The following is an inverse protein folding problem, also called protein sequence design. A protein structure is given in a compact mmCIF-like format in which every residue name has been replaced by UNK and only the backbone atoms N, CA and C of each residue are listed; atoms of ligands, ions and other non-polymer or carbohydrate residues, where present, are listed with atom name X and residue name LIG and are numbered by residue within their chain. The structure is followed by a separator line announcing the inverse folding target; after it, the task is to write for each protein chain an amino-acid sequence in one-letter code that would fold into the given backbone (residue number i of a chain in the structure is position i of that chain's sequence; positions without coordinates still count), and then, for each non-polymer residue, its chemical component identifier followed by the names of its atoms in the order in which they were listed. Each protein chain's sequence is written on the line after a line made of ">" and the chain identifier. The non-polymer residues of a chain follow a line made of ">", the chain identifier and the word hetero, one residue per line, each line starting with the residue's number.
data_IF_797302217996
#
_entry.id   IF_797302217996
#
_cell.length_a   1.000
_cell.length_b   1.000
_cell.length_c   1.000
_cell.angle_alpha   90.00
_cell.angle_beta   90.00
_cell.angle_gamma   90.00
#
_symmetry.space_group_name_H-M   'P 1'
#
loop_
_entity.id
_entity.type
_entity.pdbx_description
1 polymer ?
#
# COMPACT_ATOMS: atom_id res chain seq x y z
N UNK A 1 -12.35 -0.51 18.77
CA UNK A 1 -12.51 -1.91 17.83
C UNK A 1 -13.89 -2.39 17.91
N UNK A 2 -14.62 -2.69 18.97
CA UNK A 2 -16.10 -3.31 18.35
C UNK A 2 -16.58 -3.24 16.99
N UNK A 3 -16.75 -1.76 17.11
CA UNK A 3 -18.01 -0.77 16.29
C UNK A 3 -17.30 -0.97 15.15
N UNK A 4 -15.78 -0.72 14.47
CA UNK A 4 -15.11 -0.63 13.35
C UNK A 4 -14.64 -2.36 12.86
N UNK A 5 -15.09 -3.06 13.60
CA UNK A 5 -15.14 -4.89 13.18
C UNK A 5 -16.34 -5.03 12.66
N UNK A 6 -17.56 -4.70 13.30
CA UNK A 6 -18.95 -4.62 12.67
C UNK A 6 -19.32 -4.08 11.62
N UNK A 7 -18.86 -2.88 10.90
CA UNK A 7 -18.84 -2.15 9.89
C UNK A 7 -17.96 -2.57 8.67
N UNK A 8 -16.47 -3.13 9.10
CA UNK A 8 -16.01 -3.76 8.40
C UNK A 8 -16.67 -5.20 8.26
N UNK A 9 -17.37 -5.92 8.99
CA UNK A 9 -18.44 -6.97 8.78
C UNK A 9 -19.43 -6.75 7.62
N UNK A 10 -20.15 -5.60 7.68
CA UNK A 10 -21.07 -4.96 7.39
C UNK A 10 -20.88 -4.50 5.79
N UNK A 11 -19.84 -3.81 5.64
CA UNK A 11 -19.22 -3.25 4.45
C UNK A 11 -18.25 -4.74 3.44
N UNK A 12 -18.09 -5.41 4.16
CA UNK A 12 -17.39 -6.99 3.55
C UNK A 12 -18.60 -7.63 2.91
N UNK A 13 -19.80 -7.90 4.03
CA UNK A 13 -21.58 -8.51 3.11
C UNK A 13 -21.53 -7.47 1.82
N UNK A 14 -21.57 -5.79 2.01
CA UNK A 14 -22.60 -5.00 0.94
C UNK A 14 -21.63 -5.20 -0.57
N UNK A 15 -20.15 -5.62 -0.54
CA UNK A 15 -19.47 -5.34 -1.62
C UNK A 15 -18.94 -6.92 -1.91
N UNK A 16 -19.42 -8.17 -1.04
CA UNK A 16 -19.36 -9.61 -1.18
C UNK A 16 -17.31 -9.82 -1.34
N UNK A 17 -16.78 -8.72 -0.88
CA UNK A 17 -15.39 -8.96 -0.59
C UNK A 17 -14.57 -8.68 0.65
N UNK A 18 -13.35 -8.78 1.26
CA UNK A 18 -13.43 -8.75 2.45
C UNK A 18 -12.98 -7.61 2.95
N UNK A 19 -13.66 -6.46 3.67
CA UNK A 19 -12.74 -5.36 4.01
C UNK A 19 -11.84 -5.48 5.14
N UNK A 20 -10.64 -5.12 4.84
CA UNK A 20 -9.31 -5.20 5.76
C UNK A 20 -9.32 -3.91 6.81
N UNK A 21 -9.93 -3.01 6.17
CA UNK A 21 -9.61 -1.41 6.69
C UNK A 21 -10.73 -0.81 6.42
N UNK A 22 -10.81 0.44 7.29
CA UNK A 22 -12.23 1.62 6.61
C UNK A 22 -11.25 2.27 7.23
N UNK A 23 -10.35 3.82 6.54
CA UNK A 23 -9.41 4.72 6.95
C UNK A 23 -8.28 3.74 7.29
N UNK A 24 -7.58 4.61 7.46
CA UNK A 24 -6.10 4.28 8.75
C UNK A 24 -6.12 4.53 9.69
N UNK A 25 -5.19 3.88 10.43
CA UNK A 25 -4.57 4.52 11.72
C UNK A 25 -3.28 4.47 12.14
N UNK A 26 -2.34 4.59 10.91
CA UNK A 26 -1.02 5.05 10.94
C UNK A 26 -0.92 6.12 11.53
N UNK A 27 0.21 6.11 12.08
CA UNK A 27 1.18 7.52 12.74
C UNK A 27 2.03 8.22 11.70
N UNK A 28 1.70 9.00 11.30
CA UNK A 28 2.19 9.97 9.81
C UNK A 28 3.84 10.43 10.73
N UNK A 29 4.59 10.51 10.28
CA UNK A 29 5.74 11.44 10.53
C UNK A 29 6.26 11.98 10.44
N UNK A 30 5.57 12.76 9.31
CA UNK A 30 5.99 14.02 8.35
C UNK A 30 4.34 14.83 7.27
N UNK A 31 4.92 16.02 6.92
CA UNK A 31 3.64 16.40 6.24
C UNK A 31 3.14 15.87 5.11
N UNK A 32 3.65 15.26 4.41
CA UNK A 32 3.22 14.39 3.29
C UNK A 32 2.40 13.31 4.00
N UNK A 33 2.86 12.56 5.03
CA UNK A 33 2.42 11.87 5.18
C UNK A 33 0.81 11.70 5.71
N UNK A 34 1.13 13.06 6.98
CA UNK A 34 0.16 13.67 7.48
C UNK A 34 -1.20 14.04 6.59
N UNK A 35 -0.69 14.56 5.26
CA UNK A 35 -2.14 15.10 4.38
C UNK A 35 -2.79 13.82 3.85
N UNK A 36 -1.75 12.25 3.24
CA UNK A 36 -2.63 11.33 3.06
C UNK A 36 -3.56 10.39 3.93
N UNK A 37 -2.91 10.16 5.19
CA UNK A 37 -3.46 9.93 6.63
C UNK A 37 -4.99 10.72 6.64
N UNK A 38 -4.81 11.78 6.84
CA UNK A 38 -5.95 12.89 6.62
C UNK A 38 -6.86 12.61 5.48
N UNK A 39 -6.54 12.42 4.21
CA UNK A 39 -7.76 12.29 3.19
C UNK A 39 -8.02 10.74 3.33
N UNK A 40 -7.29 9.81 3.34
CA UNK A 40 -7.63 8.29 3.40
C UNK A 40 -8.92 8.12 4.64
N UNK A 41 -8.64 9.19 5.63
CA UNK A 41 -9.82 9.20 6.79
C UNK A 41 -10.74 10.44 6.67
N UNK A 42 -10.72 11.03 5.67
CA UNK A 42 -11.72 11.57 5.65
C UNK A 42 -12.83 11.07 4.56
N UNK A 43 -12.27 10.41 3.91
CA UNK A 43 -12.34 9.98 2.63
C UNK A 43 -13.68 8.59 3.15
N UNK A 44 -12.66 8.08 3.95
CA UNK A 44 -13.33 6.45 4.25
C UNK A 44 -12.70 5.47 3.62
N UNK A 45 -11.67 5.82 3.05
CA UNK A 45 -11.05 4.48 2.12
C UNK A 45 -10.73 3.22 2.32
N UNK A 46 -11.49 2.39 1.90
CA UNK A 46 -11.14 1.33 2.06
C UNK A 46 -10.79 0.45 1.56
N UNK A 47 -9.37 -0.79 2.29
CA UNK A 47 -8.91 -1.40 1.84
C UNK A 47 -9.42 -3.11 1.69
N UNK A 48 -9.84 -3.47 0.45
CA UNK A 48 -10.37 -4.58 -0.24
C UNK A 48 -9.53 -5.71 -0.28
N UNK A 49 -9.47 -6.83 0.12
CA UNK A 49 -9.34 -8.00 -0.28
C UNK A 49 -10.12 -8.38 -1.40
N UNK A 50 -9.40 -8.68 -2.80
CA UNK A 50 -10.13 -8.94 -4.00
C UNK A 50 -10.11 -10.39 -3.94
N UNK A 51 -8.54 -10.66 -3.61
CA UNK A 51 -7.71 -12.06 -4.15
C UNK A 51 -7.08 -12.05 -2.48
N UNK A 52 -7.09 -13.22 -1.76
CA UNK A 52 -6.39 -13.40 -0.85
C UNK A 52 -4.67 -13.67 -1.40
N UNK A 53 -3.72 -12.81 -1.23
CA UNK A 53 -2.47 -13.53 -0.91
C UNK A 53 -1.99 -14.77 -0.58
N UNK A 54 -1.75 -15.35 -1.30
CA UNK A 54 -0.76 -16.56 -0.33
C UNK A 54 0.58 -16.22 0.25
N UNK A 55 -0.26 -16.28 1.93
CA UNK A 55 1.34 -16.01 2.06
C UNK A 55 2.15 -17.45 2.79
N UNK A 56 3.67 -17.41 2.46
CA UNK A 56 4.52 -18.04 2.48
C UNK A 56 5.84 -17.90 2.29
N UNK A 57 6.71 -18.57 3.01
CA UNK A 57 8.41 -18.26 2.49
C UNK A 57 9.17 -18.19 0.98
N UNK A 58 8.24 -19.49 0.18
CA UNK A 58 8.30 -19.91 -0.99
C UNK A 58 7.81 -18.10 -1.94
N UNK A 59 6.12 -17.85 -1.59
CA UNK A 59 5.91 -17.09 -2.50
C UNK A 59 6.41 -15.96 -2.13
N UNK A 60 6.84 -15.11 -0.90
CA UNK A 60 7.72 -14.26 -0.73
C UNK A 60 9.23 -14.25 -0.97
N UNK A 61 10.08 -15.45 -1.49
CA UNK A 61 11.11 -15.65 -2.12
C UNK A 61 10.70 -15.23 -3.13
N UNK A 62 9.60 -16.19 -3.99
CA UNK A 62 9.30 -15.82 -5.71
C UNK A 62 9.00 -14.21 -5.89
N UNK A 63 8.43 -13.90 -5.31
CA UNK A 63 7.83 -11.95 -5.39
C UNK A 63 9.43 -11.36 -5.18
N UNK A 64 10.53 -11.49 -4.35
CA UNK A 64 11.56 -11.01 -4.04
C UNK A 64 12.54 -11.21 -5.01
N UNK A 65 12.65 -12.23 -5.74
CA UNK A 65 13.63 -12.45 -6.77
C UNK A 65 12.86 -12.27 -7.93
N UNK A 66 11.33 -11.82 -7.83
CA UNK A 66 10.78 -10.91 -9.30
C UNK A 66 11.22 -9.12 -9.06
N UNK A 67 10.93 -8.98 -7.35
CA UNK A 67 11.08 -7.36 -7.50
C UNK A 67 12.92 -7.01 -7.66
N UNK A 68 13.60 -7.98 -6.90
CA UNK A 68 15.06 -7.80 -7.23
C UNK A 68 15.41 -8.55 -8.69
N UNK A 69 15.71 -7.84 -9.54
CA UNK A 69 16.33 -8.53 -10.46
C UNK A 69 16.90 -9.99 -10.60
N UNK A 70 16.52 -10.80 -11.17
CA UNK A 70 17.22 -11.95 -10.68
C UNK A 70 19.12 -11.98 -10.88
N UNK A 71 19.25 -11.25 -11.71
CA UNK A 71 20.68 -10.72 -12.52
C UNK A 71 21.51 -10.37 -11.53
N UNK A 72 20.50 -9.75 -10.05
CA UNK A 72 21.05 -8.85 -9.27
C UNK A 72 21.54 -9.99 -8.34
N UNK A 73 20.93 -11.03 -7.84
CA UNK A 73 20.93 -12.20 -6.97
C UNK A 73 22.41 -13.53 -7.61
N UNK A 74 23.07 -13.72 -6.87
CA UNK A 74 23.96 -14.01 -6.73
C UNK A 74 23.12 -15.93 -6.62
N UNK A 75 24.07 -17.19 -7.34
CA UNK A 75 23.37 -18.01 -7.40
C UNK A 75 23.25 -18.94 -6.29
N UNK A 76 24.86 -19.04 -5.84
CA UNK A 76 25.22 -19.66 -4.41
C UNK A 76 24.27 -18.88 -2.89
N UNK A 77 23.52 -17.96 -2.86
CA UNK A 77 22.82 -17.81 -2.32
C UNK A 77 21.67 -19.00 -1.51
N UNK A 78 21.61 -18.62 0.05
CA UNK A 78 20.25 -18.83 0.67
C UNK A 78 19.64 -18.69 0.60
N UNK A 79 18.10 -18.57 0.83
CA UNK A 79 16.78 -17.84 1.22
C UNK A 79 16.62 -18.68 2.97
N UNK A 80 16.48 -17.94 4.36
CA UNK A 80 15.89 -18.28 5.22
C UNK A 80 15.18 -17.52 5.75
N UNK A 81 13.84 -18.16 6.52
CA UNK A 81 13.15 -17.33 7.14
C UNK A 81 13.45 -17.51 8.91
N UNK A 82 13.49 -16.00 9.66
CA UNK A 82 14.02 -16.12 10.35
C UNK A 82 12.69 -16.19 11.72
N UNK A 83 11.76 -15.05 11.12
CA UNK A 83 10.31 -14.96 11.72
C UNK A 83 9.02 -15.22 10.71
N UNK A 84 8.07 -16.14 10.58
CA UNK A 84 7.45 -16.71 9.81
C UNK A 84 6.31 -14.97 9.57
N UNK A 85 5.81 -14.77 8.47
CA UNK A 85 5.22 -13.54 8.03
C UNK A 85 3.73 -14.14 8.51
N UNK A 86 3.45 -13.02 8.70
CA UNK A 86 1.97 -13.03 9.62
C UNK A 86 0.69 -13.44 8.56
N UNK A 87 -0.11 -14.60 8.74
CA UNK A 87 -0.98 -14.57 7.71
C UNK A 87 -2.16 -13.68 7.51
N UNK A 88 -2.39 -12.59 7.59
CA UNK A 88 -2.49 -11.52 7.51
C UNK A 88 -1.83 -9.98 7.48
N UNK A 89 -2.80 -9.74 6.11
CA UNK A 89 -2.23 -8.26 5.06
C UNK A 89 -2.80 -7.36 6.23
N UNK A 90 -1.47 -6.72 7.04
CA UNK A 90 -2.50 -5.26 7.32
C UNK A 90 -2.31 -4.30 6.89
N UNK A 91 -3.09 -3.39 7.23
CA UNK A 91 -3.61 -2.01 6.95
C UNK A 91 -2.27 -0.67 7.07
N UNK A 92 -1.91 -1.28 8.13
CA UNK A 92 -0.21 -0.49 8.51
C UNK A 92 1.06 -1.03 7.41
N UNK A 93 1.00 -1.78 6.44
CA UNK A 93 2.08 -2.01 5.90
C UNK A 93 1.83 -1.71 4.62
N UNK A 94 0.68 -1.51 4.24
CA UNK A 94 -0.24 -1.24 3.05
C UNK A 94 -0.22 0.61 3.06
N UNK A 95 0.04 1.09 3.69
CA UNK A 95 -0.03 2.97 4.01
C UNK A 95 1.36 2.93 4.36
N UNK A 96 2.50 2.37 4.67
CA UNK A 96 3.57 2.44 5.32
C UNK A 96 4.24 2.06 3.97
N UNK A 97 4.19 0.79 3.50
CA UNK A 97 5.06 0.18 2.97
C UNK A 97 4.70 0.47 1.41
N UNK A 98 3.65 1.06 0.60
CA UNK A 98 3.41 1.18 -0.77
C UNK A 98 3.18 2.40 -0.86
N UNK A 99 2.29 3.72 0.14
CA UNK A 99 1.81 4.82 -0.57
C UNK A 99 3.00 5.80 0.08
N UNK A 100 4.19 5.81 0.61
CA UNK A 100 4.52 7.10 1.83
C UNK A 100 6.18 7.27 1.12
N UNK A 101 6.58 6.58 0.06
CA UNK A 101 7.77 6.43 -0.65
C UNK A 101 8.74 6.54 0.82
N UNK A 102 9.81 5.02 0.43
CA UNK A 102 10.54 4.46 1.62
C UNK A 102 11.86 5.04 1.80
N UNK A 103 12.31 5.77 2.31
CA UNK A 103 13.68 5.98 3.10
C UNK A 103 13.79 4.57 3.41
N UNK A 104 14.62 3.86 3.42
CA UNK A 104 14.96 2.52 3.93
C UNK A 104 16.37 2.90 4.65
N UNK A 105 16.62 2.10 5.69
CA UNK A 105 17.62 1.94 6.49
C UNK A 105 18.79 0.78 6.21
N UNK A 106 19.62 1.14 5.76
CA UNK A 106 20.80 0.04 5.80
C UNK A 106 21.74 -0.03 6.45
N UNK A 107 21.63 -1.11 7.70
CA UNK A 107 22.49 -1.20 8.62
C UNK A 107 23.70 -2.30 7.63
N UNK A 108 25.41 -2.33 8.06
CA UNK A 108 25.79 -2.78 7.93
C UNK A 108 27.08 -3.09 9.14
N UNK A 109 27.73 -4.32 8.76
CA UNK A 109 28.68 -4.64 9.97
C UNK A 109 29.52 -5.73 9.50
N UNK A 110 30.58 -5.41 10.20
CA UNK A 110 32.04 -5.84 10.06
C UNK A 110 31.82 -6.88 10.87
N UNK A 111 32.97 -8.20 10.52
CA UNK A 111 32.72 -9.27 11.77
C UNK A 111 34.35 -9.20 12.82
N UNK A 112 34.86 -8.40 11.51
CA UNK A 112 36.10 -8.20 12.27
C UNK A 112 36.48 -6.68 11.63
N UNK A 113 37.81 -5.67 12.41
CA UNK A 113 37.97 -4.55 12.15
C UNK A 113 38.93 -4.63 10.72
N UNK A 114 37.69 -3.94 9.57
CA UNK A 114 38.85 -4.28 8.50
C UNK A 114 38.92 -2.46 7.52
N UNK A 115 39.45 -1.95 6.77
CA UNK A 115 39.55 -0.61 6.06
C UNK A 115 39.41 -0.90 4.62
N UNK A 116 37.70 -1.29 5.45
CA UNK A 116 36.57 -1.67 3.87
C UNK A 116 35.38 -0.76 4.41
N UNK A 117 34.75 0.22 5.14
CA UNK A 117 34.20 1.27 5.53
C UNK A 117 33.91 2.45 4.75
N UNK A 118 35.56 3.20 4.45
CA UNK A 118 35.35 3.81 3.43
C UNK A 118 35.24 4.17 2.10
N UNK A 119 35.43 2.17 1.77
CA UNK A 119 34.92 1.73 0.52
C UNK A 119 33.62 1.57 0.43
N UNK A 120 32.94 1.19 1.20
CA UNK A 120 31.50 0.62 1.70
C UNK A 120 30.23 1.99 1.55
N UNK A 121 30.87 2.89 2.15
CA UNK A 121 30.61 4.41 2.10
C UNK A 121 30.13 5.38 0.52
N UNK A 122 31.48 4.97 -0.53
CA UNK A 122 31.41 5.33 -1.29
C UNK A 122 30.98 4.38 -2.21
N UNK A 123 30.34 3.43 -2.03
CA UNK A 123 29.43 2.42 -3.10
C UNK A 123 27.89 2.85 -2.92
N UNK A 124 27.79 3.07 -1.12
CA UNK A 124 26.33 3.49 -0.96
C UNK A 124 26.01 4.79 -1.21
N UNK A 125 26.90 5.98 -1.11
CA UNK A 125 26.61 7.07 -2.18
C UNK A 125 26.32 6.88 -3.42
N UNK A 126 27.03 6.09 -4.63
CA UNK A 126 27.16 5.62 -5.71
C UNK A 126 26.11 5.06 -6.42
N UNK A 127 25.16 4.76 -5.72
CA UNK A 127 23.81 4.03 -5.56
C UNK A 127 23.07 5.06 -5.17
N UNK A 128 23.27 6.28 -4.79
CA UNK A 128 22.21 7.28 -4.21
C UNK A 128 21.64 7.38 -2.73
N UNK A 129 22.43 6.66 -1.98
CA UNK A 129 22.61 6.38 -0.61
C UNK A 129 22.97 7.53 -0.04
N UNK A 130 22.44 7.90 1.34
CA UNK A 130 23.03 8.95 2.30
C UNK A 130 23.61 8.20 3.60
N UNK A 131 24.74 8.60 3.77
CA UNK A 131 25.46 8.08 5.16
C UNK A 131 25.02 8.72 6.13
N UNK A 132 24.57 8.49 7.14
CA UNK A 132 23.68 8.65 8.42
C UNK A 132 24.65 8.51 9.28
N UNK A 133 25.34 7.11 9.41
CA UNK A 133 26.49 7.19 10.57
C UNK A 133 27.16 6.03 9.96
N UNK A 134 28.48 6.11 10.91
CA UNK A 134 29.73 5.64 9.78
C UNK A 134 30.94 5.86 11.11
N UNK A 135 31.00 4.31 12.10
CA UNK A 135 31.67 3.67 13.10
C UNK A 135 32.97 3.23 11.96
N UNK A 136 34.02 2.58 12.61
CA UNK A 136 35.08 1.74 12.53
C UNK A 136 34.81 -0.04 11.57
N UNK A 137 33.62 -0.15 12.06
CA UNK A 137 33.33 -1.66 11.80
C UNK A 137 31.64 -1.66 11.58
N UNK A 138 30.81 -1.16 11.43
CA UNK A 138 29.29 -0.51 11.22
C UNK A 138 29.10 0.41 10.75
N UNK A 139 27.98 1.00 9.83
CA UNK A 139 27.47 2.13 9.05
C UNK A 139 26.47 2.06 9.09
N UNK A 140 25.16 2.94 9.18
CA UNK A 140 23.83 3.05 9.06
C UNK A 140 23.99 3.98 7.68
N UNK A 141 23.16 3.83 6.61
CA UNK A 141 22.60 4.39 5.46
C UNK A 141 21.45 4.91 5.35
N UNK A 142 20.88 5.90 4.59
CA UNK A 142 19.82 6.15 3.83
C UNK A 142 19.52 5.74 2.45
N UNK A 143 18.47 4.62 2.41
CA UNK A 143 18.87 4.15 0.75
C UNK A 143 17.28 4.73 0.06
N UNK A 144 17.53 4.83 -1.33
CA UNK A 144 15.90 4.98 -1.79
C UNK A 144 15.06 4.33 -2.20
N UNK A 145 15.38 2.81 -1.87
CA UNK A 145 14.61 2.04 -1.71
C UNK A 145 14.97 0.47 -0.88
N UNK A 146 13.97 -0.17 -0.66
CA UNK A 146 14.55 -1.74 -0.09
C UNK A 146 14.41 -2.22 -0.90
N UNK A 147 14.58 -2.41 -2.58
CA UNK A 147 15.30 -2.98 -3.30
C UNK A 147 16.92 -2.67 -3.34
N UNK A 148 16.90 -1.43 -3.80
CA UNK A 148 18.43 -0.35 -3.62
C UNK A 148 18.92 -1.23 -2.20
N UNK A 149 18.68 -1.20 -0.84
CA UNK A 149 19.14 -1.40 0.31
C UNK A 149 19.91 -2.73 0.06
N UNK A 150 19.04 -3.72 -0.37
CA UNK A 150 19.08 -5.33 -0.50
C UNK A 150 20.52 -5.29 -1.54
N UNK A 151 20.50 -4.73 -2.79
CA UNK A 151 21.48 -5.21 -4.14
C UNK A 151 22.77 -4.29 -3.60
N UNK A 152 22.68 -2.99 -2.99
CA UNK A 152 24.13 -2.68 -2.59
C UNK A 152 24.69 -3.52 -1.32
N UNK A 153 24.08 -4.27 -0.40
CA UNK A 153 24.04 -4.95 0.68
C UNK A 153 25.02 -6.24 -0.10
N UNK A 154 24.60 -7.02 -0.81
CA UNK A 154 24.94 -7.86 -1.60
C UNK A 154 26.36 -7.24 -2.64
N UNK A 155 26.72 -6.52 -2.82
CA UNK A 155 27.60 -5.83 -3.06
C UNK A 155 28.98 -5.73 -2.31
N UNK A 156 28.64 -5.26 -1.16
CA UNK A 156 28.99 -4.87 0.01
C UNK A 156 29.58 -6.31 0.52
N UNK A 157 28.86 -6.99 0.69
CA UNK A 157 29.15 -8.41 1.34
C UNK A 157 29.97 -9.41 0.36
N UNK A 158 29.79 -9.43 -0.76
CA UNK A 158 30.41 -9.74 -1.86
C UNK A 158 32.08 -9.32 -1.62
N UNK A 159 32.25 -8.15 -1.45
CA UNK A 159 33.72 -7.29 -1.34
C UNK A 159 33.61 -8.09 0.27
N UNK A 160 33.39 -7.65 0.98
CA UNK A 160 34.06 -8.50 2.26
C UNK A 160 34.39 -9.21 2.11
N UNK A 161 33.51 -10.22 1.68
CA UNK A 161 34.36 -11.85 1.31
C UNK A 161 35.02 -12.36 0.60
N UNK A 162 35.13 -11.29 -0.56
CA UNK A 162 36.70 -11.51 -1.50
C UNK A 162 37.98 -11.13 -0.63
N UNK A 163 37.70 -10.09 0.31
CA UNK A 163 38.79 -9.45 1.34
C UNK A 163 38.81 -10.57 3.03
N UNK A 164 38.38 -11.57 2.65
CA UNK A 164 38.39 -12.60 3.77
C UNK A 164 37.76 -11.44 5.34
N UNK A 165 36.91 -11.02 5.05
CA UNK A 165 36.37 -10.13 6.22
C UNK A 165 34.80 -10.83 6.25
N UNK A 166 34.13 -11.74 7.02
CA UNK A 166 32.58 -11.54 6.78
C UNK A 166 31.75 -10.09 6.81
N UNK A 167 30.37 -9.90 6.54
CA UNK A 167 29.91 -8.86 5.96
C UNK A 167 27.86 -8.99 6.89
N UNK A 168 27.38 -8.61 7.97
CA UNK A 168 26.14 -8.49 7.79
C UNK A 168 25.70 -7.32 7.18
N UNK A 169 24.34 -7.24 7.02
CA UNK A 169 23.45 -6.43 6.54
C UNK A 169 22.49 -6.47 6.66
N UNK A 170 21.63 -5.50 7.05
CA UNK A 170 20.03 -5.55 7.51
C UNK A 170 19.40 -4.28 6.91
N UNK A 171 18.03 -4.48 6.08
CA UNK A 171 17.41 -3.55 5.75
C UNK A 171 16.11 -3.04 6.37
N UNK A 172 15.99 -1.71 7.04
CA UNK A 172 14.86 -1.85 7.69
C UNK A 172 14.39 -0.07 7.76
N UNK A 173 12.84 -0.12 8.18
CA UNK A 173 12.35 0.95 8.14
C UNK A 173 12.66 2.28 8.62
N UNK A 174 13.36 1.85 9.87
CA UNK A 174 14.52 2.82 10.59
C UNK A 174 16.18 2.18 11.13
N UNK A 175 16.47 3.19 11.39
CA UNK A 175 18.01 2.58 11.69
C UNK A 175 18.00 1.59 12.61
N UNK A 176 17.44 1.96 13.92
CA UNK A 176 16.87 1.12 15.21
C UNK A 176 16.61 -0.20 14.22
N UNK A 177 15.62 -0.45 13.32
CA UNK A 177 14.88 -1.41 13.01
C UNK A 177 16.04 -2.53 11.85
N UNK A 178 16.83 -1.32 11.34
CA UNK A 178 17.76 -2.53 10.98
C UNK A 178 18.41 -2.58 11.54
N UNK A 179 19.25 -2.32 12.66
CA UNK A 179 20.37 -2.71 13.19
C UNK A 179 19.59 -3.84 14.59
N UNK A 180 18.39 -3.53 14.90
CA UNK A 180 17.80 -5.31 15.76
C UNK A 180 17.35 -6.18 14.70
N UNK A 181 17.38 -5.93 13.22
CA UNK A 181 17.38 -7.11 12.29
C UNK A 181 18.83 -7.72 12.13
N UNK A 182 19.65 -7.23 12.15
CA UNK A 182 20.62 -7.27 11.97
C UNK A 182 21.61 -8.54 13.08
N UNK A 183 20.80 -8.02 14.26
CA UNK A 183 20.99 -9.01 15.42
C UNK A 183 20.34 -9.98 15.55
N UNK A 184 18.96 -9.82 15.19
CA UNK A 184 17.84 -11.20 14.99
C UNK A 184 18.64 -12.30 14.48
N UNK A 185 19.50 -11.77 12.89
CA UNK A 185 19.94 -12.69 11.61
C UNK A 185 21.42 -13.12 12.87
N UNK A 186 22.28 -12.70 13.43
CA UNK A 186 23.30 -13.00 13.91
C UNK A 186 22.96 -14.05 14.75
N UNK A 187 21.69 -14.11 15.45
CA UNK A 187 21.39 -15.23 16.58
C UNK A 187 20.65 -16.42 15.74
N UNK A 188 20.11 -16.54 14.64
CA UNK A 188 19.72 -17.57 13.80
C UNK A 188 21.08 -18.00 13.07
N UNK A 189 21.83 -17.57 12.53
CA UNK A 189 22.98 -17.99 11.61
C UNK A 189 24.15 -17.56 11.77
N UNK A 190 24.43 -17.11 12.74
CA UNK A 190 26.29 -16.68 13.41
C UNK A 190 27.09 -16.03 12.27
N UNK A 191 28.31 -16.11 12.56
CA UNK A 191 28.82 -15.11 11.92
C UNK A 191 28.70 -15.45 9.95
N UNK A 192 27.64 -15.96 9.97
CA UNK A 192 27.70 -16.09 7.94
C UNK A 192 27.25 -15.23 7.24
N UNK A 193 27.71 -14.64 6.37
CA UNK A 193 27.34 -12.94 5.93
C UNK A 193 26.26 -13.13 5.41
N UNK A 194 25.48 -12.10 5.28
CA UNK A 194 23.78 -11.87 4.72
C UNK A 194 23.22 -10.48 4.89
N UNK A 195 22.33 -10.64 4.01
CA UNK A 195 20.99 -9.54 4.27
C UNK A 195 19.77 -9.74 4.72
N UNK A 196 19.31 -9.09 6.13
CA UNK A 196 18.25 -9.08 6.85
C UNK A 196 17.15 -8.12 6.09
N UNK A 197 15.79 -8.77 5.97
CA UNK A 197 14.99 -7.72 5.15
C UNK A 197 13.67 -8.36 6.07
N UNK A 198 12.33 -7.13 5.71
CA UNK A 198 11.11 -7.44 6.26
C UNK A 198 10.42 -7.18 5.24
N UNK A 199 9.46 -8.06 5.00
CA UNK A 199 8.12 -8.21 3.99
C UNK A 199 6.54 -8.95 4.82
N UNK A 200 5.77 -8.31 4.65
CA UNK A 200 4.12 -8.75 5.57
C UNK A 200 4.49 -9.00 6.66
N UNK A 201 5.14 -8.13 7.83
CA UNK A 201 5.23 -8.84 9.10
C UNK A 201 6.61 -10.08 9.55
N UNK A 202 6.54 -10.82 8.58
CA UNK A 202 8.18 -11.74 8.06
C UNK A 202 9.38 -10.92 8.20
N UNK A 203 9.94 -11.66 8.98
CA UNK A 203 11.57 -11.29 8.80
C UNK A 203 12.59 -12.21 7.95
N UNK A 204 13.15 -12.31 7.04
CA UNK A 204 13.92 -13.42 5.77
C UNK A 204 15.41 -13.05 5.89
N UNK A 205 16.01 -13.90 5.49
CA UNK A 205 17.90 -13.52 5.12
C UNK A 205 17.73 -14.40 3.77
N UNK A 206 19.24 -13.59 2.88
CA UNK A 206 19.41 -13.89 2.16
C UNK A 206 21.38 -14.12 2.42
N UNK A 207 21.46 -15.27 2.43
CA UNK A 207 22.86 -16.00 3.14
C UNK A 207 23.97 -16.08 2.41
N UNK A 208 25.10 -16.02 2.19
CA UNK A 208 26.20 -16.78 1.83
C UNK A 208 27.25 -17.26 2.22
N UNK A 209 27.16 -18.68 2.19
CA UNK A 209 27.91 -19.68 2.77
C UNK A 209 29.47 -19.61 2.10
N UNK A 210 29.94 -19.04 0.80
CA UNK A 210 30.82 -18.91 -0.16
C UNK A 210 30.90 -17.16 -0.79
N UNK A 211 32.16 -17.19 -1.26
CA UNK A 211 32.03 -15.52 -2.01
C UNK A 211 30.66 -15.51 -2.67
N UNK A 212 29.87 -14.55 -3.18
CA UNK A 212 28.55 -14.64 -4.07
C UNK A 212 29.06 -14.67 -5.40
N UNK A 213 28.66 -14.90 -6.00
CA UNK A 213 29.20 -15.57 -7.55
C UNK A 213 28.44 -14.16 -8.76
N UNK A 214 29.70 -13.96 -8.81
CA UNK A 214 29.14 -12.50 -10.24
C UNK A 214 28.58 -13.17 -11.50
N UNK A 215 28.49 -14.57 -11.52
CA UNK A 215 27.90 -14.94 -13.05
C UNK A 215 26.43 -14.18 -13.05
N UNK A 216 26.38 -12.79 -13.52
CA UNK A 216 25.14 -12.71 -13.75
C UNK A 216 24.35 -13.68 -14.78
N UNK A 217 23.54 -14.16 -14.44
CA UNK A 217 22.72 -14.58 -15.27
C UNK A 217 21.96 -13.85 -16.78
N UNK A 218 22.47 -14.30 -17.85
CA UNK A 218 22.34 -13.85 -19.30
C UNK A 218 21.03 -13.98 -19.51
N UNK A 219 19.71 -13.12 -18.52
CA UNK A 219 18.77 -12.93 -18.78
C UNK A 219 17.98 -11.59 -19.58
N UNK A 220 17.55 -11.49 -20.60
CA UNK A 220 17.06 -10.16 -21.14
C UNK A 220 16.47 -9.71 -20.18
N UNK A 221 16.49 -8.37 -20.05
CA UNK A 221 16.04 -7.06 -18.78
C UNK A 221 14.29 -7.91 -18.90
N UNK A 222 13.54 -8.17 -17.61
CA UNK A 222 12.50 -8.04 -17.92
C UNK A 222 12.20 -6.73 -17.05
N UNK A 223 12.15 -5.97 -17.77
CA UNK A 223 11.42 -4.55 -17.45
C UNK A 223 10.60 -4.66 -16.52
N UNK A 224 10.31 -4.39 -15.52
CA UNK A 224 9.02 -4.27 -14.47
C UNK A 224 8.89 -3.00 -14.84
N UNK A 225 7.84 -2.66 -15.68
CA UNK A 225 7.19 -1.71 -15.75
C UNK A 225 6.20 -1.31 -14.80
N UNK A 226 5.62 -0.28 -14.36
CA UNK A 226 4.49 -0.42 -12.74
C UNK A 226 3.46 0.62 -14.06
N UNK A 227 2.53 -0.35 -14.87
CA UNK A 227 1.50 0.20 -15.70
C UNK A 227 0.76 0.63 -14.83
N UNK A 228 0.12 1.64 -15.16
CA UNK A 228 -0.82 2.28 -14.24
C UNK A 228 -2.11 1.98 -15.62
N UNK A 229 -3.56 2.05 -15.57
CA UNK A 229 -4.80 1.45 -16.64
C UNK A 229 -5.66 2.54 -16.06
N UNK A 230 -6.44 4.01 -16.43
CA UNK A 230 -7.10 4.86 -16.11
C UNK A 230 -8.27 4.81 -16.85
N UNK A 231 -9.47 4.96 -16.51
CA UNK A 231 -10.66 5.03 -17.38
C UNK A 231 -11.75 5.59 -16.38
N UNK A 232 -12.53 6.36 -17.25
CA UNK A 232 -13.20 6.87 -16.32
C UNK A 232 -14.96 6.31 -16.42
N UNK A 233 -15.52 6.14 -15.17
CA UNK A 233 -16.56 5.09 -15.10
C UNK A 233 -17.51 6.17 -15.65
N UNK A 234 -18.47 5.41 -16.06
CA UNK A 234 -19.74 5.76 -16.81
C UNK A 234 -19.74 7.30 -17.50
N UNK A 235 -18.89 7.18 -17.88
CA UNK A 235 -18.33 8.79 -19.20
C UNK A 235 -19.26 8.91 -19.98
N UNK A 236 -20.52 8.13 -20.59
CA UNK A 236 -21.65 8.80 -21.19
C UNK A 236 -22.76 9.51 -20.48
N UNK A 237 -22.69 9.11 -19.12
CA UNK A 237 -23.68 9.49 -18.27
C UNK A 237 -23.12 10.70 -18.04
N UNK A 238 -22.15 11.04 -17.53
CA UNK A 238 -21.05 12.04 -16.80
C UNK A 238 -21.15 12.93 -18.29
N UNK A 239 -20.99 12.58 -19.18
CA UNK A 239 -21.27 13.51 -20.78
C UNK A 239 -22.70 14.11 -20.93
N UNK A 240 -23.62 13.13 -20.33
CA UNK A 240 -24.53 13.77 -20.42
C UNK A 240 -25.35 14.58 -19.93
N UNK A 241 -24.89 14.68 -18.51
CA UNK A 241 -24.90 15.78 -17.45
C UNK A 241 -24.13 16.81 -17.44
N UNK A 242 -22.84 17.23 -17.43
CA UNK A 242 -21.82 18.34 -17.60
C UNK A 242 -21.02 18.42 -18.74
N UNK A 243 -21.60 17.51 -19.74
CA UNK A 243 -21.01 18.08 -20.95
C UNK A 243 -19.55 17.44 -21.58
N UNK A 244 -18.90 17.18 -22.78
CA UNK A 244 -17.59 16.49 -23.37
C UNK A 244 -16.80 17.77 -22.46
N UNK A 245 -16.60 18.68 -22.61
CA UNK A 245 -15.54 19.96 -22.42
C UNK A 245 -15.15 19.68 -20.74
N UNK A 246 -16.11 19.06 -19.90
CA UNK A 246 -15.46 19.04 -18.07
C UNK A 246 -15.35 17.74 -18.64
N UNK A 247 -15.25 16.82 -19.29
CA UNK A 247 -14.61 15.58 -19.19
C UNK A 247 -12.85 15.34 -19.53
N UNK A 248 -13.44 16.37 -20.46
CA UNK A 248 -11.64 16.43 -21.33
C UNK A 248 -10.90 17.03 -20.63
N UNK A 249 -11.37 18.41 -19.80
CA UNK A 249 -10.42 19.22 -18.65
C UNK A 249 -10.08 18.25 -17.83
N UNK A 250 -10.84 17.59 -16.71
CA UNK A 250 -10.59 16.75 -16.02
C UNK A 250 -9.37 15.84 -16.41
N UNK A 251 -9.46 14.84 -17.56
CA UNK A 251 -8.79 14.14 -18.06
C UNK A 251 -7.50 14.80 -18.46
N UNK A 252 -7.11 15.81 -19.07
CA UNK A 252 -6.11 16.63 -19.12
C UNK A 252 -5.60 17.13 -17.87
N UNK A 253 -6.12 17.52 -17.01
CA UNK A 253 -5.60 18.15 -15.78
C UNK A 253 -5.01 17.12 -15.35
N UNK A 254 -5.60 15.53 -15.19
CA UNK A 254 -4.50 14.53 -14.74
C UNK A 254 -3.65 14.05 -15.73
N UNK A 255 -3.58 14.50 -16.97
CA UNK A 255 -2.84 13.94 -17.98
C UNK A 255 -1.59 15.21 -17.99
N UNK A 256 -1.66 16.34 -16.98
CA UNK A 256 -0.71 16.96 -16.87
C UNK A 256 0.22 17.26 -15.39
N UNK A 257 -0.64 16.94 -14.38
CA UNK A 257 -0.09 16.13 -13.68
C UNK A 257 0.64 14.97 -13.86
N UNK A 258 -0.02 14.09 -14.01
CA UNK A 258 1.37 13.08 -14.13
C UNK A 258 2.24 13.35 -14.64
N UNK A 259 2.35 14.33 -16.40
CA UNK A 259 3.56 14.62 -16.91
C UNK A 259 4.39 14.99 -16.56
N UNK A 260 4.20 16.13 -15.55
CA UNK A 260 4.90 17.52 -14.90
C UNK A 260 5.14 17.19 -13.67
N UNK A 261 4.29 16.62 -12.95
CA UNK A 261 4.19 16.38 -11.28
C UNK A 261 5.01 14.80 -10.72
N UNK A 262 4.39 13.54 -11.49
CA UNK A 262 4.42 12.41 -11.18
C UNK A 262 5.28 11.65 -11.30
N UNK A 263 6.47 12.02 -12.36
CA UNK A 263 7.55 11.08 -12.82
C UNK A 263 6.66 9.94 -13.67
N UNK A 264 5.82 9.96 -13.94
CA UNK A 264 4.92 9.24 -15.02
C UNK A 264 5.30 9.56 -16.54
N UNK A 265 5.17 8.50 -17.18
CA UNK A 265 5.56 8.90 -18.34
C UNK A 265 4.24 7.89 -19.39
N UNK A 266 3.65 8.89 -19.81
CA UNK A 266 2.00 8.33 -20.51
C UNK A 266 2.68 7.68 -21.89
N UNK A 267 2.05 6.59 -21.90
CA UNK A 267 2.39 5.58 -22.76
C UNK A 267 1.04 5.22 -24.14
N UNK A 268 -0.06 5.86 -23.65
CA UNK A 268 -1.57 5.41 -24.19
C UNK A 268 -2.17 6.60 -24.06
N UNK A 269 -2.75 7.79 -24.37
CA UNK A 269 -3.79 8.35 -24.69
C UNK A 269 -4.31 9.31 -25.79
N UNK A 270 -5.52 8.91 -25.44
CA UNK A 270 -5.81 9.28 -26.80
C UNK A 270 -6.54 10.95 -26.80
N UNK A 271 -6.31 11.84 -27.17
CA UNK A 271 -6.77 13.49 -26.67
C UNK A 271 -8.11 13.31 -26.80
N UNK A 272 -8.77 13.64 -25.86
CA UNK A 272 -10.56 13.76 -25.40
C UNK A 272 -11.21 12.47 -25.42
N UNK A 273 -10.22 11.31 -25.10
CA UNK A 273 -10.44 9.99 -24.56
C UNK A 273 -11.36 10.32 -23.20
N UNK A 274 -11.26 9.04 -22.33
CA UNK A 274 -11.68 8.97 -20.90
C UNK A 274 -10.88 7.88 -20.38
N UNK A 275 -9.70 7.35 -21.02
CA UNK A 275 -8.34 6.32 -20.77
C UNK A 275 -7.31 6.88 -21.22
N UNK A 276 -6.54 6.73 -19.83
CA UNK A 276 -4.81 6.48 -20.11
C UNK A 276 -4.45 5.57 -19.63
N UNK A 277 -3.46 4.99 -20.23
CA UNK A 277 -2.08 4.29 -19.79
C UNK A 277 -0.96 4.93 -19.92
N UNK A 278 -0.16 4.42 -18.19
CA UNK A 278 0.66 5.14 -17.56
C UNK A 278 1.85 3.87 -17.34
N UNK A 279 3.36 4.38 -17.75
CA UNK A 279 4.12 3.87 -17.07
C UNK A 279 5.09 4.33 -16.04
N UNK A 280 5.10 4.01 -14.58
CA UNK A 280 5.79 4.49 -13.31
C UNK A 280 7.82 3.75 -13.13
N UNK A 281 8.29 4.77 -12.92
CA UNK A 281 9.48 3.91 -12.44
C UNK A 281 9.44 2.69 -11.07
N UNK A 282 8.21 3.08 -10.30
CA UNK A 282 8.28 2.15 -9.18
C UNK A 282 6.53 1.71 -8.83
N UNK A 283 6.22 0.96 -8.18
CA UNK A 283 4.73 0.81 -7.92
C UNK A 283 4.82 2.10 -6.56
N UNK A 284 5.31 2.63 -5.70
CA UNK A 284 5.12 2.96 -4.82
C UNK A 284 4.45 5.04 -5.74
N UNK A 285 5.01 5.00 -6.27
CA UNK A 285 4.37 6.74 -7.47
C UNK A 285 3.12 6.02 -7.91
N UNK A 286 3.36 5.28 -8.56
CA UNK A 286 2.05 4.66 -9.14
C UNK A 286 0.44 4.53 -8.54
N UNK A 287 0.58 4.57 -6.77
CA UNK A 287 -0.34 4.17 -6.30
C UNK A 287 -0.65 5.34 -5.58
N UNK A 288 0.51 6.51 -5.10
CA UNK A 288 0.14 7.66 -4.68
C UNK A 288 -0.47 8.71 -5.68
N UNK A 289 0.10 8.68 -7.03
CA UNK A 289 -0.53 9.26 -8.32
C UNK A 289 -1.69 8.71 -8.57
N UNK A 290 -2.14 7.22 -8.51
CA UNK A 290 -3.31 6.88 -8.29
C UNK A 290 -4.69 7.13 -7.45
N UNK A 291 -4.32 7.31 -6.17
CA UNK A 291 -4.86 7.97 -5.45
C UNK A 291 -5.18 9.57 -5.44
N UNK A 292 -4.60 10.31 -5.56
CA UNK A 292 -4.26 11.67 -6.35
C UNK A 292 -5.52 11.76 -7.28
N UNK A 293 -5.26 10.80 -8.49
CA UNK A 293 -6.20 11.44 -9.53
C UNK A 293 -7.64 11.05 -9.36
N UNK A 294 -7.51 9.46 -8.28
CA UNK A 294 -8.95 9.22 -7.78
C UNK A 294 -9.68 10.63 -7.25
N UNK A 295 -9.26 10.89 -6.03
CA UNK A 295 -9.52 11.97 -5.23
C UNK A 295 -9.99 13.44 -6.09
N UNK A 296 -9.24 13.76 -7.56
CA UNK A 296 -9.58 14.68 -7.85
C UNK A 296 -10.51 15.08 -8.47
N UNK A 297 -10.67 13.72 -9.57
CA UNK A 297 -11.38 13.16 -10.64
C UNK A 297 -13.14 13.36 -9.47
N UNK A 298 -13.55 11.99 -8.50
CA UNK A 298 -14.11 12.38 -7.37
C UNK A 298 -14.75 13.67 -6.95
N UNK A 299 -13.86 14.74 -6.24
CA UNK A 299 -14.10 16.22 -6.52
C UNK A 299 -14.85 16.93 -7.59
N UNK A 300 -14.18 16.31 -8.71
CA UNK A 300 -15.10 17.25 -9.89
C UNK A 300 -16.51 16.29 -10.40
N UNK A 301 -17.02 15.22 -9.54
CA UNK A 301 -17.79 14.38 -9.84
C UNK A 301 -18.08 13.34 -10.71
N UNK A 302 -16.89 12.91 -11.15
CA UNK A 302 -16.10 11.75 -12.31
C UNK A 302 -15.22 11.25 -10.95
N UNK A 303 -16.50 9.72 -11.47
CA UNK A 303 -15.59 8.16 -10.93
C UNK A 303 -14.21 8.17 -11.66
N UNK A 304 -12.99 7.19 -11.20
CA UNK A 304 -12.04 6.84 -12.11
C UNK A 304 -12.48 4.75 -11.69
N UNK A 305 -12.07 4.35 -12.57
CA UNK A 305 -11.47 2.78 -12.49
C UNK A 305 -9.80 2.67 -12.52
N UNK A 306 -9.24 2.58 -11.74
CA UNK A 306 -7.82 2.62 -11.66
C UNK A 306 -7.44 1.24 -11.60
N UNK A 307 -6.34 0.74 -12.60
CA UNK A 307 -5.91 -0.59 -12.02
C UNK A 307 -4.27 -0.37 -12.65
N UNK A 308 -3.29 -0.93 -11.26
CA UNK A 308 -2.14 -0.76 -11.50
C UNK A 308 -1.67 -2.29 -12.10
N UNK A 309 -0.78 -2.64 -12.56
CA UNK A 309 -0.27 -3.95 -12.79
C UNK A 309 1.37 -3.66 -13.60
N UNK A 310 2.14 -4.81 -13.68
CA UNK A 310 3.27 -5.35 -14.36
C UNK A 310 3.05 -4.72 -15.88
N UNK A 311 2.02 -5.21 -16.29
CA UNK A 311 2.46 -4.85 -17.90
C UNK A 311 1.05 -4.19 -18.57
N UNK A 312 0.63 -3.54 -19.43
CA UNK A 312 -0.77 -2.51 -19.91
C UNK A 312 -1.83 -3.95 -20.25
N UNK A 313 -1.68 -5.16 -20.66
CA UNK A 313 -3.00 -5.89 -20.39
C UNK A 313 -3.45 -5.92 -18.74
N UNK A 314 -2.50 -6.63 -17.79
CA UNK A 314 -2.69 -6.67 -16.32
C UNK A 314 -3.42 -5.24 -15.74
N UNK A 315 -2.19 -4.48 -15.89
CA UNK A 315 -3.00 -3.24 -15.16
C UNK A 315 -4.59 -2.70 -15.77
N UNK A 316 -4.91 -3.13 -17.11
CA UNK A 316 -6.23 -3.20 -17.55
C UNK A 316 -7.55 -4.09 -16.93
N UNK A 317 -6.82 -5.46 -17.07
CA UNK A 317 -7.68 -6.48 -16.07
C UNK A 317 -7.74 -6.13 -14.82
N UNK A 318 -6.97 -5.54 -14.29
CA UNK A 318 -6.96 -5.03 -12.27
C UNK A 318 -7.83 -3.76 -12.71
N UNK A 319 -7.70 -2.74 -13.70
CA UNK A 319 -9.01 -1.77 -13.93
C UNK A 319 -10.57 -2.36 -13.99
N UNK A 320 -10.79 -3.11 -14.84
CA UNK A 320 -11.79 -3.85 -14.58
C UNK A 320 -12.21 -4.80 -13.75
N UNK A 321 -11.53 -5.02 -12.77
CA UNK A 321 -11.87 -5.43 -11.35
C UNK A 321 -12.57 -4.94 -10.72
N UNK A 322 -12.20 -3.56 -10.71
CA UNK A 322 -13.22 -2.32 -10.63
C UNK A 322 -14.72 -2.19 -10.58
N UNK A 323 -15.27 -3.19 -11.94
CA UNK A 323 -16.73 -2.97 -11.97
C UNK A 323 -17.32 -4.34 -10.87
N UNK A 324 -16.96 -5.25 -10.25
CA UNK A 324 -17.00 -5.59 -8.81
C UNK A 324 -17.10 -5.23 -7.83
N UNK A 325 -16.74 -4.19 -7.45
CA UNK A 325 -16.60 -3.68 -6.41
C UNK A 325 -17.59 -2.32 -6.38
N UNK A 326 -18.62 -2.27 -6.12
CA UNK A 326 -19.76 -1.37 -6.00
C UNK A 326 -20.59 -2.10 -4.90
N UNK A 327 -21.28 -1.30 -4.63
CA UNK A 327 -22.52 -1.18 -2.95
C UNK A 327 -23.32 -1.12 -3.84
N UNK A 328 -23.66 0.12 -4.44
CA UNK A 328 -24.99 0.96 -5.41
C UNK A 328 -24.77 1.77 -6.26
N UNK A 329 -23.67 2.67 -6.54
CA UNK A 329 -23.10 3.99 -6.91
C UNK A 329 -21.92 3.51 -7.63
N UNK A 330 -21.71 3.47 -8.84
CA UNK A 330 -20.19 3.72 -9.27
C UNK A 330 -19.27 4.92 -8.43
N UNK A 331 -18.34 4.19 -8.15
CA UNK A 331 -17.18 4.95 -6.61
C UNK A 331 -15.82 5.10 -7.72
N UNK A 332 -14.90 5.72 -7.08
CA UNK A 332 -13.44 5.12 -7.42
C UNK A 332 -13.24 4.41 -6.75
N UNK A 333 -12.47 3.34 -7.55
CA UNK A 333 -11.91 2.37 -7.12
C UNK A 333 -10.34 1.92 -7.89
N UNK A 334 -9.27 1.65 -7.14
CA UNK A 334 -8.10 1.71 -7.69
C UNK A 334 -7.75 -0.12 -6.99
N UNK A 335 -7.02 -0.79 -7.98
CA UNK A 335 -6.46 -2.12 -7.43
C UNK A 335 -5.34 -2.15 -8.36
N UNK A 336 -5.00 -3.08 -7.08
CA UNK A 336 -3.31 -3.59 -7.81
C UNK A 336 -2.93 -4.79 -6.72
N UNK A 337 -1.91 -5.41 -7.60
CA UNK A 337 -1.02 -6.76 -6.70
C UNK A 337 -0.28 -6.77 -5.88
N UNK A 338 -0.95 -6.91 -4.80
CA UNK A 338 0.16 -7.47 -3.53
C UNK A 338 0.72 -8.66 -2.86
N UNK A 339 2.29 -8.79 -3.26
CA UNK A 339 2.63 -10.06 -3.56
C UNK A 339 2.05 -11.16 -4.33
N UNK A 340 1.10 -11.85 -3.97
CA UNK A 340 0.62 -13.07 -5.20
C UNK A 340 -1.06 -12.37 -5.19
N UNK A 341 -1.78 -11.99 -3.98
CA UNK A 341 -2.85 -11.44 -4.00
C UNK A 341 -3.34 -9.98 -4.81
N UNK A 342 -4.75 -10.12 -4.86
CA UNK A 342 -5.24 -8.35 -5.58
C UNK A 342 -6.27 -7.92 -4.44
N UNK A 343 -5.50 -6.75 -4.48
CA UNK A 343 -6.36 -5.93 -3.36
C UNK A 343 -6.72 -4.83 -4.20
N UNK A 344 -7.53 -3.58 -3.08
CA UNK A 344 -8.04 -2.63 -3.71
C UNK A 344 -8.36 -1.53 -2.72
N UNK A 345 -8.34 0.06 -3.29
CA UNK A 345 -8.75 0.79 -2.64
C UNK A 345 -9.73 1.49 -3.00
N UNK A 346 -11.31 0.80 -2.32
CA UNK A 346 -12.33 2.01 -2.13
C UNK A 346 -12.70 3.08 -1.64
N UNK A 347 -12.71 4.05 -2.65
CA UNK A 347 -13.40 5.24 -2.24
C UNK A 347 -14.87 5.68 -1.90
N UNK A 348 -15.40 5.21 -0.84
CA UNK A 348 -17.26 5.35 -0.82
C UNK A 348 -17.92 6.67 -1.11
N UNK A 349 -18.99 6.52 -1.53
CA UNK A 349 -19.89 7.39 -1.87
C UNK A 349 -19.98 8.56 -1.10
N UNK A 350 -20.54 10.09 -0.97
CA UNK A 350 -20.60 10.78 -0.51
C UNK A 350 -21.70 10.36 0.79
N UNK A 351 -22.65 9.71 0.37
CA UNK A 351 -23.45 9.19 1.29
C UNK A 351 -22.94 8.08 1.95
N UNK A 352 -22.63 6.89 1.69
CA UNK A 352 -22.12 6.36 2.29
C UNK A 352 -20.86 6.78 3.10
N UNK A 353 -19.96 7.50 3.15
CA UNK A 353 -19.29 8.14 3.72
C UNK A 353 -20.03 9.84 5.21
N UNK A 354 -21.30 9.59 4.55
CA UNK A 354 -21.88 10.38 5.42
C UNK A 354 -22.47 9.75 6.56
N UNK A 355 -23.02 8.63 6.06
CA UNK A 355 -23.42 7.88 7.25
C UNK A 355 -22.78 6.89 8.12
N UNK A 356 -21.34 6.35 7.27
CA UNK A 356 -20.26 5.89 8.57
C UNK A 356 -19.90 6.94 9.50
N UNK A 357 -19.33 8.26 9.01
CA UNK A 357 -19.54 9.63 9.76
C UNK A 357 -20.63 9.35 10.81
N UNK A 358 -21.81 9.54 10.61
CA UNK A 358 -23.05 9.58 11.41
C UNK A 358 -22.71 8.56 12.62
N UNK A 359 -22.96 7.02 11.70
CA UNK A 359 -22.70 6.00 13.02
C UNK A 359 -21.22 6.09 13.47
N UNK A 360 -20.09 6.25 13.42
CA UNK A 360 -19.05 6.59 13.97
C UNK A 360 -19.07 7.54 14.85
N UNK A 361 -19.33 9.28 14.61
CA UNK A 361 -19.25 10.51 15.76
C UNK A 361 -21.01 10.65 16.52
N UNK A 362 -21.89 10.06 15.75
CA UNK A 362 -23.01 10.02 16.60
C UNK A 362 -23.87 9.06 17.06
N UNK A 363 -22.76 8.41 17.55
CA UNK A 363 -23.17 6.58 18.29
C UNK A 363 -23.83 7.01 19.47
N UNK A 364 -23.47 8.15 20.15
CA UNK A 364 -24.30 8.20 21.60
C UNK A 364 -26.01 9.00 21.25
N UNK A 365 -26.20 9.47 19.98
CA UNK A 365 -27.57 9.71 19.45
C UNK A 365 -27.95 8.77 18.64
N UNK A 366 -27.54 8.03 18.27
CA UNK A 366 -27.79 6.33 18.06
C UNK A 366 -28.50 5.63 18.94
N UNK A 367 -27.76 5.39 20.12
CA UNK A 367 -28.17 4.52 21.19
C UNK A 367 -28.90 5.34 21.78
N UNK A 368 -29.01 6.75 22.11
CA UNK A 368 -30.15 7.20 22.27
C UNK A 368 -31.66 7.14 21.79
N UNK A 369 -31.43 7.41 20.33
CA UNK A 369 -33.01 7.01 19.92
C UNK A 369 -33.34 5.10 19.54
N UNK A 370 -32.09 4.68 19.88
CA UNK A 370 -32.49 3.47 19.33
C UNK A 370 -33.61 2.84 21.51
N UNK A 371 -32.78 3.65 22.93
CA UNK A 371 -33.04 3.17 23.51
C UNK A 371 -34.29 4.35 23.63
N UNK A 372 -34.91 4.83 23.07
CA UNK A 372 -36.32 5.66 23.54
C UNK A 372 -37.07 5.39 22.50
N UNK A 373 -36.94 4.41 20.95
CA UNK A 373 -37.95 3.54 20.12
C UNK A 373 -38.14 2.28 21.15
N UNK A 374 -36.87 1.65 21.26
CA UNK A 374 -37.05 0.59 22.40
C UNK A 374 -38.06 0.53 23.28
N UNK A 375 -37.99 1.50 24.81
CA UNK A 375 -38.65 1.62 25.57
C UNK A 375 -40.47 2.29 25.38
N UNK A 376 -40.73 3.05 23.89
CA UNK A 376 -41.79 3.45 23.78
C UNK A 376 -42.48 2.43 23.38
N UNK A 377 -41.63 1.33 22.37
CA UNK A 377 -42.19 0.38 21.83
C UNK A 377 -42.82 -0.64 23.10
N UNK A 378 -42.19 -0.80 23.91
CA UNK A 378 -41.87 -1.75 24.81
C UNK A 378 -42.83 -1.34 25.88
N UNK A 379 -43.09 -0.29 26.23
CA UNK A 379 -44.28 0.51 26.83
C UNK A 379 -46.12 0.24 26.00
N UNK A 380 -45.86 0.59 24.47
CA UNK A 380 -46.95 0.53 23.76
C UNK A 380 -47.34 -1.26 24.06
N UNK A 381 -46.43 -2.08 23.61
CA UNK A 381 -46.60 -3.52 23.33
C UNK A 381 -47.24 -3.86 25.32
N UNK A 382 -46.79 -3.65 26.23
CA UNK A 382 -47.13 -3.82 27.23
C UNK A 382 -48.99 -3.02 27.85
N UNK A 383 -49.13 -1.63 27.19
CA UNK A 383 -50.34 -1.40 27.11
C UNK A 383 -51.22 -1.47 26.29
N UNK A 384 -51.23 -2.43 25.32
CA UNK A 384 -51.81 -2.83 23.96
C UNK A 384 -51.97 -1.98 23.21
N UNK A 385 -51.02 -0.94 22.85
CA UNK A 385 -50.81 0.30 22.04
C UNK A 385 -49.49 0.29 20.85
N UNK A 386 -49.74 -0.76 20.31
CA UNK A 386 -48.46 -1.06 19.07
C UNK A 386 -48.31 0.18 18.20
N UNK A 387 -49.02 1.13 18.20
CA UNK A 387 -48.94 2.00 17.32
C UNK A 387 -48.07 2.96 18.17
N UNK A 388 -47.51 2.94 19.23
CA UNK A 388 -46.51 3.91 19.33
C UNK A 388 -44.84 3.51 19.24
N UNK A 389 -44.55 2.27 19.19
CA UNK A 389 -43.41 1.93 18.31
C UNK A 389 -42.91 2.82 17.23
N UNK A 390 -44.29 2.96 16.49
CA UNK A 390 -44.48 3.43 14.85
C UNK A 390 -44.09 5.24 15.30
N UNK A 391 -44.93 5.51 15.94
CA UNK A 391 -45.08 7.63 16.36
C UNK A 391 -43.71 7.50 16.84
N UNK A 392 -42.71 6.95 17.80
CA UNK A 392 -41.48 6.79 18.50
C UNK A 392 -40.50 6.67 17.35
N UNK A 393 -40.86 5.90 16.10
CA UNK A 393 -39.89 5.49 14.71
C UNK A 393 -40.14 7.04 13.57
N UNK A 394 -41.04 7.81 14.14
CA UNK A 394 -41.23 8.91 12.76
C UNK A 394 -40.63 10.27 14.27
N UNK A 395 -40.72 10.35 15.12
CA UNK A 395 -40.56 11.49 15.59
C UNK A 395 -38.86 11.16 15.87
N UNK A 396 -37.77 10.00 15.98
CA UNK A 396 -37.19 9.82 15.75
C UNK A 396 -36.23 10.32 14.49
N UNK A 397 -36.94 9.77 13.48
CA UNK A 397 -36.54 10.36 12.14
C UNK A 397 -36.59 11.95 12.17
N UNK A 398 -37.59 12.17 12.61
CA UNK A 398 -37.34 13.97 12.84
C UNK A 398 -35.84 14.19 13.72
N UNK A 399 -36.02 14.26 14.40
CA UNK A 399 -34.87 14.76 15.46
C UNK A 399 -33.35 14.09 14.71
N UNK A 400 -33.69 12.90 14.24
CA UNK A 400 -32.28 12.77 13.38
C UNK A 400 -31.71 14.09 12.03
N UNK A 401 -33.14 14.00 12.05
CA UNK A 401 -33.02 15.07 10.20
C UNK A 401 -32.59 16.35 10.93
N UNK A 402 -33.02 16.90 11.99
CA UNK A 402 -33.02 18.35 12.59
C UNK A 402 -31.84 18.32 13.14
N UNK A 403 -31.94 17.49 13.44
CA UNK A 403 -30.10 17.52 14.51
C UNK A 403 -28.76 17.03 13.70
N UNK A 404 -29.17 16.37 12.46
CA UNK A 404 -28.16 16.48 11.41
C UNK A 404 -27.64 17.61 11.10
#
# INVERSE_FOLDING_TARGET
>A
MAFNNLMKGLFSSLLHKKVISIGTSYFATNELETDYVSLINLTKTMLVEVQPAQINSQTIFANLEQEIDQRDLPQNRKFIEIKPAEDKVNEFALLSNIIMGNDRYLYVELFKPYNLMDTFAQMIQSASGEIIEKGKTELVSRMPSKKDGIRVAIKLITLGMQKGCNVRAAVGMTGAASIERAIDMNMEIGPTSGVGFTKLGGEYGIIFESIPTLETVDLKPVQIDNFMYIDAKDSTGYISKYGKDKLIEIMNDINAYITNESEGKIEGYRVGGDDLIINFPNKEIALKTALDCAWYAMNNGLNLRIGIGRSRREAGENAHISDQLRIREDTPVIVFDLANGKYAYYIPSEFTRSALDFITNKSGLLIGVFLFIFIITLIGWNTGNAWMGLVAMLFALLIVTVAS
#
